data_IF_663286681352
#
_entry.id   IF_663286681352
#
_cell.length_a   1.000
_cell.length_b   1.000
_cell.length_c   1.000
_cell.angle_alpha   90.00
_cell.angle_beta   90.00
_cell.angle_gamma   90.00
#
_symmetry.space_group_name_H-M   'P 1'
#
loop_
_entity.id
_entity.type
_entity.pdbx_description
1 polymer ?
#
# COMPACT_ATOMS: atom_id res chain seq x y z
N UNK A 1 -33.16 -11.18 72.20
CA UNK A 1 -34.77 -10.14 72.59
C UNK A 1 -33.79 -8.85 71.37
N UNK A 2 -34.26 -8.68 70.73
CA UNK A 2 -34.99 -9.40 69.54
C UNK A 2 -34.08 -9.98 69.19
N UNK A 3 -33.76 -10.79 67.55
CA UNK A 3 -33.95 -9.90 66.23
C UNK A 3 -33.52 -11.46 65.23
N UNK A 4 -34.15 -11.33 63.86
CA UNK A 4 -33.85 -11.63 62.86
C UNK A 4 -33.74 -11.04 61.21
N UNK A 5 -32.84 -10.90 61.38
CA UNK A 5 -32.72 -10.43 59.77
C UNK A 5 -32.23 -11.76 58.99
N UNK A 6 -33.17 -12.81 58.57
CA UNK A 6 -33.28 -13.46 57.95
C UNK A 6 -32.98 -13.03 56.27
N UNK A 7 -31.70 -13.23 55.79
CA UNK A 7 -31.48 -12.36 54.29
C UNK A 7 -31.89 -13.79 53.23
N UNK A 8 -33.19 -13.33 53.23
CA UNK A 8 -34.02 -14.52 52.25
C UNK A 8 -33.33 -14.77 50.86
N UNK A 9 -32.47 -15.86 50.16
CA UNK A 9 -32.12 -15.69 48.96
C UNK A 9 -33.11 -14.96 47.91
N UNK A 10 -31.98 -14.30 47.08
CA UNK A 10 -33.25 -13.26 45.71
C UNK A 10 -33.88 -14.65 44.96
N UNK A 11 -34.88 -14.84 44.44
CA UNK A 11 -35.74 -15.64 43.92
C UNK A 11 -35.12 -15.75 42.56
N UNK A 12 -35.01 -17.04 41.71
CA UNK A 12 -33.98 -17.28 40.73
C UNK A 12 -33.95 -16.81 39.87
N UNK A 13 -35.18 -15.97 39.35
CA UNK A 13 -35.43 -15.35 38.33
C UNK A 13 -34.88 -14.16 38.48
N UNK A 14 -34.73 -13.63 39.56
CA UNK A 14 -33.97 -11.94 39.71
C UNK A 14 -32.88 -12.17 39.24
N UNK A 15 -31.91 -13.60 40.01
CA UNK A 15 -30.53 -13.88 39.87
C UNK A 15 -30.09 -14.15 38.19
N UNK A 16 -30.92 -14.58 37.50
CA UNK A 16 -30.81 -14.87 36.03
C UNK A 16 -30.95 -13.56 35.48
N UNK A 17 -32.02 -12.78 35.70
CA UNK A 17 -31.99 -10.91 34.98
C UNK A 17 -30.87 -10.30 35.49
N UNK A 18 -30.35 -10.45 36.73
CA UNK A 18 -29.66 -9.47 36.95
C UNK A 18 -28.00 -10.00 36.11
N UNK A 19 -28.28 -11.60 36.17
CA UNK A 19 -26.68 -12.45 34.98
C UNK A 19 -27.19 -11.64 33.65
N UNK A 20 -27.83 -12.37 33.20
CA UNK A 20 -28.53 -11.60 31.81
C UNK A 20 -28.44 -10.04 31.38
N UNK A 21 -28.04 -8.96 32.55
CA UNK A 21 -28.57 -7.54 32.31
C UNK A 21 -26.97 -7.56 32.25
N UNK A 22 -26.42 -8.02 33.23
CA UNK A 22 -24.56 -8.21 33.22
C UNK A 22 -23.57 -8.43 32.06
N UNK A 23 -24.15 -9.69 31.96
CA UNK A 23 -24.09 -10.25 30.39
C UNK A 23 -23.94 -8.91 29.00
N UNK A 24 -25.33 -8.74 29.15
CA UNK A 24 -25.51 -8.01 28.11
C UNK A 24 -24.78 -6.63 28.08
N UNK A 25 -24.82 -5.36 29.25
CA UNK A 25 -23.71 -4.45 29.66
C UNK A 25 -22.66 -5.10 29.31
N UNK A 26 -21.82 -6.07 29.70
CA UNK A 26 -20.63 -6.69 28.96
C UNK A 26 -19.99 -6.58 27.54
N UNK A 27 -21.27 -6.97 27.05
CA UNK A 27 -21.72 -7.07 25.50
C UNK A 27 -21.23 -5.77 25.12
N UNK A 28 -22.33 -5.17 25.35
CA UNK A 28 -22.25 -3.39 25.04
C UNK A 28 -21.05 -1.90 25.41
N UNK A 29 -20.44 -2.90 26.84
CA UNK A 29 -19.18 -1.97 27.00
C UNK A 29 -17.77 -2.98 26.46
N UNK A 30 -18.11 -3.72 25.85
CA UNK A 30 -16.66 -4.51 25.04
C UNK A 30 -16.25 -3.24 23.93
N UNK A 31 -15.15 -2.74 23.83
CA UNK A 31 -14.61 -2.02 22.59
C UNK A 31 -15.13 -3.00 21.15
N UNK A 32 -15.47 -2.57 20.45
CA UNK A 32 -15.54 -3.19 18.78
C UNK A 32 -13.80 -3.73 18.69
N UNK A 33 -13.94 -5.52 18.25
CA UNK A 33 -12.31 -6.07 17.97
C UNK A 33 -11.89 -5.89 17.62
N UNK A 34 -11.56 -4.56 17.15
CA UNK A 34 -10.71 -3.99 15.85
C UNK A 34 -8.97 -5.47 15.33
N UNK A 35 -9.55 -5.63 14.24
CA UNK A 35 -8.55 -6.64 14.14
C UNK A 35 -6.81 -6.11 14.22
N UNK A 36 -6.43 -6.71 15.06
CA UNK A 36 -5.33 -6.21 15.99
C UNK A 36 -4.11 -6.75 14.66
N UNK A 37 -3.72 -6.01 13.58
CA UNK A 37 -2.90 -6.56 12.97
C UNK A 37 -1.57 -6.44 13.50
N UNK A 38 -0.74 -7.37 13.91
CA UNK A 38 0.70 -7.62 14.23
C UNK A 38 1.57 -6.90 13.38
N UNK A 39 2.27 -6.06 14.38
CA UNK A 39 3.00 -5.04 13.76
C UNK A 39 4.35 -5.42 12.98
N UNK A 40 4.80 -5.77 11.36
CA UNK A 40 5.88 -6.60 11.31
C UNK A 40 7.21 -5.93 11.51
N UNK A 41 7.89 -6.51 12.14
CA UNK A 41 9.09 -6.09 12.86
C UNK A 41 10.03 -6.29 11.60
N UNK A 42 10.64 -5.64 10.76
CA UNK A 42 12.05 -5.55 10.09
C UNK A 42 12.88 -4.65 11.04
N UNK A 43 14.49 -5.25 10.64
CA UNK A 43 15.61 -5.24 11.19
C UNK A 43 16.44 -4.89 9.86
N UNK A 44 17.53 -3.94 10.15
CA UNK A 44 18.42 -2.85 9.12
C UNK A 44 20.03 -3.59 9.54
N UNK A 45 20.95 -3.83 9.76
CA UNK A 45 22.36 -3.47 9.88
C UNK A 45 23.15 -3.17 9.08
N UNK A 46 23.26 -2.05 9.26
CA UNK A 46 24.06 -0.96 7.87
C UNK A 46 25.61 -1.37 8.48
N UNK A 47 26.12 -1.57 9.61
CA UNK A 47 27.46 -1.81 9.16
C UNK A 47 27.53 -3.40 9.07
N UNK A 48 27.01 -4.26 8.41
CA UNK A 48 26.99 -5.56 7.92
C UNK A 48 27.02 -5.50 6.09
N UNK A 49 27.81 -4.68 5.56
CA UNK A 49 27.99 -4.96 4.14
C UNK A 49 28.12 -6.89 3.47
N UNK A 50 27.20 -7.19 2.76
CA UNK A 50 26.94 -8.61 2.19
C UNK A 50 27.42 -8.90 1.28
N UNK A 51 27.08 -8.15 0.27
CA UNK A 51 27.68 -8.25 -1.35
C UNK A 51 26.91 -6.72 -2.66
N UNK A 52 27.97 -6.47 -3.53
CA UNK A 52 27.02 -5.43 -4.04
C UNK A 52 26.23 -5.61 -4.76
N UNK A 53 24.62 -4.67 -4.47
CA UNK A 53 23.23 -4.47 -4.96
C UNK A 53 23.95 -3.58 -6.82
N UNK A 54 23.34 -3.84 -7.24
CA UNK A 54 22.95 -3.49 -8.84
C UNK A 54 21.85 -3.07 -9.32
N UNK A 55 22.06 -1.55 -9.35
CA UNK A 55 20.83 -1.28 -10.39
C UNK A 55 20.26 -1.67 -11.47
N UNK A 56 19.67 -3.16 -11.44
CA UNK A 56 19.43 -3.60 -12.61
C UNK A 56 17.79 -2.87 -13.36
N UNK A 57 17.64 -2.21 -13.03
CA UNK A 57 15.93 -2.00 -12.85
C UNK A 57 15.91 -0.40 -14.01
N UNK A 58 17.04 0.31 -14.27
CA UNK A 58 17.04 1.62 -14.55
C UNK A 58 16.69 1.92 -15.86
N UNK A 59 15.60 1.06 -16.76
CA UNK A 59 14.96 1.15 -18.19
C UNK A 59 13.70 1.18 -17.98
N UNK A 60 13.05 2.41 -18.74
CA UNK A 60 11.77 2.66 -19.20
C UNK A 60 11.64 2.02 -20.78
N UNK A 61 10.59 2.04 -21.82
CA UNK A 61 10.24 2.16 -23.10
C UNK A 61 8.72 2.22 -23.15
N UNK A 62 8.57 2.67 -24.61
CA UNK A 62 7.39 3.36 -24.88
C UNK A 62 6.64 2.90 -26.43
N UNK A 63 5.69 2.75 -26.99
CA UNK A 63 5.48 2.55 -28.10
C UNK A 63 4.69 4.22 -29.25
N UNK A 64 5.21 4.56 -30.19
CA UNK A 64 4.39 5.55 -30.25
C UNK A 64 2.85 4.94 -30.97
N UNK A 65 2.15 5.66 -31.11
CA UNK A 65 0.61 5.50 -31.52
C UNK A 65 0.48 4.90 -33.21
N UNK A 66 -0.58 4.37 -33.35
CA UNK A 66 -1.11 4.19 -34.56
C UNK A 66 -1.19 5.74 -35.86
N UNK A 67 -0.77 6.04 -36.97
CA UNK A 67 -0.42 5.10 -37.60
C UNK A 67 1.87 5.27 -37.52
N UNK A 68 2.34 4.20 -37.37
CA UNK A 68 3.69 4.09 -36.73
C UNK A 68 4.53 5.07 -37.72
N UNK A 69 4.38 5.14 -39.23
CA UNK A 69 5.04 6.29 -40.04
C UNK A 69 4.56 7.78 -40.15
N UNK A 70 3.76 7.80 -38.99
CA UNK A 70 3.82 9.34 -38.11
C UNK A 70 4.32 9.56 -36.56
N UNK A 71 5.31 8.48 -36.15
CA UNK A 71 5.78 8.76 -34.95
C UNK A 71 6.69 9.72 -34.39
N UNK A 72 7.08 10.13 -35.83
CA UNK A 72 7.72 12.21 -35.78
C UNK A 72 6.75 12.67 -34.54
N UNK A 73 5.57 12.48 -34.81
CA UNK A 73 4.95 13.68 -34.61
C UNK A 73 4.02 13.26 -32.96
N UNK A 74 4.72 12.03 -32.46
CA UNK A 74 4.68 11.39 -31.08
C UNK A 74 5.84 11.75 -30.38
N UNK A 75 7.12 11.18 -30.85
CA UNK A 75 8.32 11.02 -30.06
C UNK A 75 8.95 12.95 -30.40
N UNK A 76 8.89 13.68 -31.32
CA UNK A 76 9.36 14.79 -31.15
C UNK A 76 7.89 15.60 -30.24
N UNK A 77 7.00 15.04 -30.51
CA UNK A 77 5.98 16.12 -29.30
C UNK A 77 6.47 16.82 -28.36
N UNK A 78 5.84 17.91 -27.97
CA UNK A 78 6.13 18.99 -26.73
C UNK A 78 6.18 17.99 -25.55
N UNK A 79 4.20 17.26 -25.48
CA UNK A 79 4.34 16.12 -24.57
C UNK A 79 5.15 14.93 -24.08
N UNK A 80 6.26 14.77 -24.98
CA UNK A 80 7.26 13.67 -25.23
C UNK A 80 8.66 14.57 -24.62
N UNK A 81 8.41 15.63 -24.71
CA UNK A 81 9.93 16.20 -24.75
C UNK A 81 10.09 16.72 -23.31
N UNK A 82 8.54 17.03 -22.51
CA UNK A 82 8.04 17.16 -20.85
C UNK A 82 8.47 15.87 -20.13
N UNK A 83 8.41 14.89 -21.35
CA UNK A 83 8.27 13.17 -20.82
C UNK A 83 9.63 12.84 -20.49
N UNK A 84 10.25 12.81 -21.41
CA UNK A 84 11.71 12.52 -21.60
C UNK A 84 12.33 13.37 -20.17
N UNK A 85 11.57 14.78 -19.96
CA UNK A 85 12.57 16.08 -19.03
C UNK A 85 12.46 15.26 -17.54
N UNK A 86 10.85 14.56 -17.07
CA UNK A 86 10.72 14.12 -16.30
C UNK A 86 11.03 12.70 -15.80
N UNK A 87 11.58 12.20 -16.93
CA UNK A 87 12.24 10.73 -17.04
C UNK A 87 13.67 10.91 -16.63
N UNK A 88 14.44 12.26 -17.09
CA UNK A 88 15.96 12.35 -17.36
C UNK A 88 15.71 13.09 -15.59
N UNK A 89 14.94 13.48 -15.33
CA UNK A 89 15.01 13.78 -13.80
C UNK A 89 15.29 12.93 -12.91
N UNK A 90 14.89 11.84 -12.78
CA UNK A 90 15.41 10.58 -11.74
C UNK A 90 16.85 10.57 -11.28
N UNK A 91 16.99 10.88 -10.30
CA UNK A 91 17.92 10.97 -9.16
C UNK A 91 19.40 9.98 -9.24
N UNK A 92 20.06 10.54 -9.82
CA UNK A 92 21.73 9.81 -9.58
C UNK A 92 21.53 8.56 -11.09
N UNK A 93 20.44 9.11 -11.81
CA UNK A 93 20.22 8.59 -13.44
C UNK A 93 19.51 6.91 -12.61
N UNK A 94 18.42 7.26 -12.24
CA UNK A 94 17.38 5.83 -11.62
C UNK A 94 16.69 5.69 -12.62
N UNK A 95 17.03 6.48 -14.40
CA UNK A 95 16.77 5.43 -15.76
C UNK A 95 17.51 5.97 -15.96
N UNK A 96 18.21 5.33 -16.75
CA UNK A 96 19.16 5.37 -18.08
C UNK A 96 18.89 4.77 -19.64
N UNK A 97 17.73 4.22 -19.92
CA UNK A 97 17.66 3.73 -20.93
C UNK A 97 15.53 3.40 -21.11
N UNK A 98 15.87 4.38 -22.54
CA UNK A 98 14.00 4.40 -23.11
C UNK A 98 14.13 3.68 -24.30
N UNK A 99 13.55 2.48 -24.29
CA UNK A 99 13.16 1.20 -25.08
C UNK A 99 11.92 1.74 -26.27
N UNK A 100 12.57 2.72 -27.18
CA UNK A 100 11.70 3.19 -28.08
C UNK A 100 11.20 1.87 -29.01
N UNK A 101 9.90 1.90 -29.75
CA UNK A 101 9.64 0.95 -30.80
C UNK A 101 9.42 1.84 -32.04
N UNK A 102 9.72 1.30 -33.33
CA UNK A 102 9.76 1.75 -34.55
C UNK A 102 10.59 2.89 -34.94
N UNK A 103 12.19 3.41 -33.97
CA UNK A 103 12.68 4.12 -34.38
C UNK A 103 13.38 4.68 -35.51
N UNK A 104 12.78 3.41 -36.85
CA UNK A 104 13.68 3.19 -37.75
C UNK A 104 12.40 3.86 -39.36
N UNK A 105 11.16 3.71 -38.94
CA UNK A 105 10.20 4.74 -39.26
C UNK A 105 10.59 6.25 -39.30
N UNK A 106 11.38 6.67 -38.35
CA UNK A 106 11.78 7.99 -38.29
C UNK A 106 12.66 8.49 -39.62
N UNK A 107 13.45 7.11 -39.61
CA UNK A 107 14.43 7.94 -40.73
C UNK A 107 14.02 7.56 -42.59
N UNK A 108 14.53 8.92 -43.05
CA UNK A 108 14.28 9.31 -44.18
C UNK A 108 15.61 9.26 -45.02
N UNK A 109 15.48 8.92 -46.08
CA UNK A 109 16.87 8.56 -47.53
C UNK A 109 16.51 9.89 -47.97
N UNK A 110 17.44 10.55 -48.56
CA UNK A 110 17.59 11.35 -49.72
C UNK A 110 18.29 11.08 -51.09
#
# INVERSE_FOLDING_TARGET
MPDCLAMRPPRPRIALLALLAAVLAAVLAAPPAALAETPHLVRVDAARVLRPLRHFWRSTGFCPPLPHNQADQYDLSWDQQLNLAYIGAVPHGGIEQVRTHWLLDLITVR
#
